data_IF_603705940820
#
_entry.id   IF_603705940820
#
_cell.length_a   1.000
_cell.length_b   1.000
_cell.length_c   1.000
_cell.angle_alpha   90.00
_cell.angle_beta   90.00
_cell.angle_gamma   90.00
#
_symmetry.space_group_name_H-M   'P 1'
#
loop_
_entity.id
_entity.type
_entity.pdbx_description
1 polymer ?
#
# COMPACT_ATOMS: atom_id res chain seq x y z
N UNK A 1 15.35 -6.16 17.13
CA UNK A 1 15.10 -5.14 16.40
C UNK A 1 14.05 -6.11 15.21
N UNK A 2 13.29 -5.54 15.15
CA UNK A 2 12.37 -5.84 14.20
C UNK A 2 12.84 -6.30 12.65
N UNK A 3 12.49 -7.25 12.45
CA UNK A 3 13.52 -7.82 10.33
C UNK A 3 12.35 -6.58 9.49
N UNK A 4 11.47 -6.03 9.96
CA UNK A 4 11.23 -4.70 8.74
C UNK A 4 11.74 -3.52 8.82
N UNK A 5 11.62 -3.60 10.22
CA UNK A 5 12.41 -2.06 10.60
C UNK A 5 14.12 -2.19 10.08
N UNK A 6 14.65 -3.48 10.13
CA UNK A 6 15.77 -3.37 9.90
C UNK A 6 16.03 -2.91 8.31
N UNK A 7 14.91 -3.70 7.53
CA UNK A 7 15.14 -3.22 5.86
C UNK A 7 14.22 -1.99 5.63
N UNK A 8 13.92 -1.32 6.44
CA UNK A 8 13.17 0.12 6.79
C UNK A 8 14.68 1.39 6.37
N UNK A 9 14.90 0.55 7.70
CA UNK A 9 16.82 1.47 7.53
C UNK A 9 17.48 1.36 6.70
N UNK A 10 17.43 0.49 5.45
CA UNK A 10 18.16 0.28 4.86
C UNK A 10 17.83 0.82 3.11
N UNK A 11 16.55 1.31 3.30
CA UNK A 11 15.44 1.48 2.20
C UNK A 11 15.71 2.63 2.57
N UNK A 12 15.79 3.29 3.73
CA UNK A 12 16.23 4.95 3.59
C UNK A 12 17.65 5.07 3.12
N UNK A 13 18.07 3.87 3.34
CA UNK A 13 19.95 4.55 3.07
C UNK A 13 19.65 4.73 1.90
N UNK A 14 18.96 3.98 0.63
CA UNK A 14 19.16 4.04 -0.61
C UNK A 14 19.58 2.84 -1.06
N UNK A 15 19.07 1.63 -0.25
CA UNK A 15 19.26 -0.05 -0.60
C UNK A 15 17.76 -0.56 -1.25
N UNK A 16 17.86 -0.29 -2.56
CA UNK A 16 16.46 -0.83 -3.38
C UNK A 16 16.52 -2.47 -3.09
N UNK A 17 17.40 -2.96 -3.08
CA UNK A 17 16.60 -4.57 -2.83
C UNK A 17 16.19 -4.25 -1.40
N UNK A 18 16.36 -3.82 -0.31
CA UNK A 18 15.70 -4.08 0.79
C UNK A 18 14.02 -3.32 0.55
N UNK A 19 13.93 -1.72 0.03
CA UNK A 19 12.91 -1.63 -0.35
C UNK A 19 11.70 -3.26 -1.34
N UNK A 20 12.56 -3.57 -1.74
CA UNK A 20 11.91 -4.33 -2.62
C UNK A 20 11.27 -5.61 -1.87
N UNK A 21 12.06 -5.72 -0.96
CA UNK A 21 11.95 -7.09 0.05
C UNK A 21 10.87 -6.51 1.19
N UNK A 22 10.45 -5.60 1.14
CA UNK A 22 9.93 -5.18 2.17
C UNK A 22 8.43 -5.51 1.48
N UNK A 23 8.40 -5.29 0.12
CA UNK A 23 7.09 -4.98 -0.58
C UNK A 23 6.87 -6.42 -0.97
N UNK A 24 7.96 -6.95 -1.20
CA UNK A 24 7.49 -8.66 -0.99
C UNK A 24 7.06 -9.34 -0.15
N UNK A 25 7.71 -9.04 0.84
CA UNK A 25 7.08 -9.98 2.62
C UNK A 25 5.91 -9.02 3.03
N UNK A 26 5.31 -8.14 2.19
CA UNK A 26 4.26 -7.66 2.45
C UNK A 26 3.04 -7.64 1.61
N UNK A 27 3.01 -8.27 0.68
CA UNK A 27 2.15 -8.42 -0.28
C UNK A 27 0.68 -9.24 0.15
N UNK A 28 1.34 -9.95 1.37
CA UNK A 28 -0.23 -10.74 1.97
C UNK A 28 -0.97 -9.50 2.63
N UNK A 29 -0.38 -8.45 3.49
CA UNK A 29 -1.02 -7.46 3.55
C UNK A 29 -1.93 -6.66 2.67
N UNK A 30 -1.66 -6.18 1.80
CA UNK A 30 -1.85 -5.34 0.61
C UNK A 30 -3.13 -6.65 0.13
N UNK A 31 -2.87 -7.58 -0.35
CA UNK A 31 -3.74 -8.42 -0.48
C UNK A 31 -5.31 -8.67 0.56
N UNK A 32 -4.69 -8.67 2.10
CA UNK A 32 -5.97 -8.71 2.41
C UNK A 32 -6.69 -7.17 2.83
N UNK A 33 -6.36 -6.41 2.44
CA UNK A 33 -7.00 -5.15 2.77
C UNK A 33 -7.82 -5.65 1.32
N UNK A 34 -7.05 -5.59 0.22
CA UNK A 34 -7.65 -5.35 -1.68
C UNK A 34 -9.17 -5.85 -1.02
N UNK A 35 -9.09 -7.04 -0.23
CA UNK A 35 -9.97 -8.08 -0.31
C UNK A 35 -11.61 -7.46 -0.01
N UNK A 36 -11.12 -5.95 1.04
CA UNK A 36 -12.04 -5.37 1.86
C UNK A 36 -12.83 -4.69 0.44
N UNK A 37 -12.02 -4.11 -0.74
CA UNK A 37 -12.95 -3.41 -1.55
C UNK A 37 -13.27 -4.71 -2.97
N UNK A 38 -13.82 -5.46 -2.36
CA UNK A 38 -13.82 -6.27 -3.95
C UNK A 38 -14.92 -6.28 -3.96
N UNK A 39 -15.60 -6.28 -5.28
CA UNK A 39 -17.29 -5.88 -6.05
C UNK A 39 -17.58 -4.57 -5.78
N UNK A 40 -16.48 -3.48 -5.98
CA UNK A 40 -16.44 -2.57 -6.08
C UNK A 40 -16.56 -1.80 -7.90
N UNK A 41 -16.56 -3.02 -8.55
CA UNK A 41 -16.68 -2.92 -9.90
C UNK A 41 -14.78 -2.09 -10.73
N UNK A 42 -13.95 -2.00 -10.06
CA UNK A 42 -13.00 -2.55 -10.19
C UNK A 42 -11.98 -3.58 -9.97
N UNK A 43 -11.49 -4.23 -11.02
CA UNK A 43 -10.43 -5.36 -10.70
C UNK A 43 -9.43 -5.68 -9.64
N UNK A 44 -9.38 -6.76 -8.72
CA UNK A 44 -8.99 -7.24 -7.53
C UNK A 44 -7.73 -6.67 -7.84
N UNK A 45 -6.73 -6.97 -9.29
CA UNK A 45 -5.33 -6.80 -9.82
C UNK A 45 -4.97 -5.48 -9.73
N UNK A 46 -5.72 -4.34 -10.15
CA UNK A 46 -5.61 -3.11 -10.20
C UNK A 46 -6.00 -2.73 -8.75
N UNK A 47 -6.86 -2.53 -7.55
CA UNK A 47 -6.55 -2.23 -6.53
C UNK A 47 -5.20 -2.87 -5.85
N UNK A 48 -4.73 -4.20 -6.29
CA UNK A 48 -3.43 -4.84 -5.83
C UNK A 48 -2.38 -3.68 -6.19
N UNK A 49 -2.38 -3.42 -7.24
CA UNK A 49 -1.50 -1.91 -7.74
C UNK A 49 -1.83 -1.12 -7.13
N UNK A 50 -2.41 -0.70 -7.13
CA UNK A 50 -2.66 1.08 -6.47
C UNK A 50 -2.27 0.62 -4.53
N UNK A 51 -3.06 -0.22 -4.56
CA UNK A 51 -2.43 -0.82 -2.69
C UNK A 51 -0.93 -0.68 -2.61
N UNK A 52 -0.38 -1.46 -3.26
CA UNK A 52 1.39 -1.59 -3.34
C UNK A 52 2.25 -0.62 -3.56
N UNK A 53 1.37 0.54 -4.23
CA UNK A 53 2.04 2.04 -4.32
C UNK A 53 1.82 2.24 -2.95
N UNK A 54 0.75 2.53 -2.02
CA UNK A 54 0.67 2.65 -0.32
C UNK A 54 1.18 2.18 0.60
N UNK A 55 1.82 0.98 0.41
CA UNK A 55 2.49 0.47 0.46
C UNK A 55 4.34 1.10 0.54
N UNK A 56 4.69 1.34 -0.67
CA UNK A 56 5.68 1.76 -0.64
C UNK A 56 5.85 3.00 -0.38
N UNK A 57 4.85 4.18 -0.13
CA UNK A 57 4.53 5.09 -0.11
C UNK A 57 5.04 4.80 1.88
N UNK A 58 4.70 3.83 2.11
CA UNK A 58 4.38 3.93 3.63
C UNK A 58 6.09 3.48 4.24
N UNK A 59 7.09 2.79 2.95
CA UNK A 59 8.05 2.27 3.64
C UNK A 59 8.67 3.64 3.67
N UNK A 60 8.24 4.11 2.31
CA UNK A 60 9.40 5.80 2.65
C UNK A 60 9.66 6.52 3.62
N UNK A 61 8.08 7.00 4.02
CA UNK A 61 7.57 7.47 5.05
C UNK A 61 7.38 7.49 6.44
N UNK A 62 7.73 6.04 6.59
CA UNK A 62 8.15 5.56 8.14
C UNK A 62 9.19 5.89 8.96
N UNK A 63 8.93 6.52 10.08
CA UNK A 63 9.96 6.67 10.84
C UNK A 63 10.26 5.40 12.09
N UNK A 64 11.39 5.33 11.78
CA UNK A 64 11.55 4.50 12.43
C UNK A 64 11.52 4.31 13.81
N UNK A 65 11.78 5.61 14.54
CA UNK A 65 11.77 6.34 16.06
C UNK A 65 10.13 5.81 16.41
N UNK A 66 9.28 5.92 15.73
CA UNK A 66 7.53 5.54 15.69
C UNK A 66 7.77 4.70 16.58
N UNK A 67 6.90 4.68 17.71
CA UNK A 67 6.75 2.98 18.32
C UNK A 67 5.45 2.04 18.22
N UNK A 68 5.60 2.15 16.88
CA UNK A 68 4.56 1.22 16.44
C UNK A 68 5.11 0.24 15.25
N UNK A 69 4.12 -0.61 14.59
CA UNK A 69 4.83 -1.60 14.10
C UNK A 69 4.60 -1.26 12.59
N UNK A 70 5.34 -1.27 11.65
CA UNK A 70 5.44 -1.03 10.91
C UNK A 70 4.02 -1.31 9.77
N UNK A 71 3.23 -2.21 10.27
CA UNK A 71 1.95 -2.94 9.63
C UNK A 71 1.55 -2.23 9.81
N UNK A 72 0.94 -1.35 11.43
CA UNK A 72 0.02 -0.48 11.88
C UNK A 72 0.01 0.85 11.18
N UNK A 73 1.72 1.23 10.66
CA UNK A 73 0.99 2.74 10.07
C UNK A 73 1.04 1.97 8.55
N UNK A 74 1.27 1.18 7.41
CA UNK A 74 1.15 0.78 6.82
C UNK A 74 -0.14 0.55 6.11
N UNK A 75 -1.18 0.40 7.32
CA UNK A 75 -2.48 -0.01 6.99
C UNK A 75 -3.40 0.66 6.36
N UNK A 76 -2.97 1.99 6.93
CA UNK A 76 -3.68 3.29 6.85
C UNK A 76 -3.07 3.54 5.32
N UNK A 77 -2.47 3.64 5.29
CA UNK A 77 -1.72 4.42 3.82
C UNK A 77 -2.14 3.49 2.53
N UNK A 78 -2.15 2.34 3.05
CA UNK A 78 -2.73 1.97 1.81
C UNK A 78 -4.36 1.61 1.39
N UNK A 79 -4.69 1.82 2.57
CA UNK A 79 -5.93 2.14 2.72
C UNK A 79 -6.74 3.19 1.97
N UNK A 80 -6.00 4.47 2.28
CA UNK A 80 -5.79 5.46 2.02
C UNK A 80 -5.79 5.67 0.49
N UNK A 81 -5.07 5.06 -0.28
CA UNK A 81 -4.77 4.82 -1.89
C UNK A 81 -5.85 4.72 -2.42
N UNK A 82 -6.83 2.96 -2.09
CA UNK A 82 -7.37 2.35 -2.54
C UNK A 82 -8.80 3.50 -2.89
N UNK A 83 -8.34 4.14 -1.55
CA UNK A 83 -10.41 4.56 -1.44
C UNK A 83 -9.80 6.01 -2.64
N UNK A 84 -9.15 6.58 -1.99
CA UNK A 84 -8.61 7.97 -3.45
C UNK A 84 -8.71 6.99 -5.25
N UNK A 85 -7.75 6.12 -5.35
CA UNK A 85 -8.27 5.23 -6.41
C UNK A 85 -10.08 5.14 -6.38
N UNK A 86 -10.24 4.78 -6.06
CA UNK A 86 -12.10 4.30 -6.36
C UNK A 86 -12.57 5.89 -6.23
N UNK A 87 -12.22 6.80 -5.46
CA UNK A 87 -13.54 7.86 -5.67
C UNK A 87 -12.94 8.96 -7.01
N UNK A 88 -11.75 9.06 -7.02
CA UNK A 88 -11.26 9.68 -8.30
C UNK A 88 -10.96 9.35 -9.54
N UNK A 89 -10.83 7.83 -9.76
CA UNK A 89 -10.91 7.05 -10.64
C UNK A 89 -11.48 6.18 -10.87
N UNK A 90 -11.94 5.17 -10.26
CA UNK A 90 -13.15 4.50 -10.37
C UNK A 90 -14.97 4.92 -10.77
N UNK A 91 -14.70 5.27 -9.61
CA UNK A 91 -16.11 5.51 -9.76
C UNK A 91 -16.74 6.96 -10.86
N UNK A 92 -15.98 7.82 -10.95
CA UNK A 92 -15.94 9.15 -11.60
C UNK A 92 -15.75 8.65 -12.53
N UNK A 93 -14.82 7.65 -13.07
CA UNK A 93 -15.09 7.29 -14.80
C UNK A 93 -15.89 6.61 -15.37
N UNK A 94 -16.60 5.80 -13.98
CA UNK A 94 -17.70 4.74 -14.57
C UNK A 94 -19.10 6.25 -14.70
N UNK A 95 -18.94 6.91 -14.27
CA UNK A 95 -20.39 8.30 -13.97
C UNK A 95 -19.98 8.53 -15.50
N UNK A 96 -18.96 8.82 -15.58
CA UNK A 96 -18.91 9.52 -17.27
C UNK A 96 -19.01 8.97 -18.05
N UNK A 97 -18.74 7.92 -17.91
CA UNK A 97 -18.60 6.78 -19.21
C UNK A 97 -20.39 6.92 -19.76
N UNK A 98 -20.96 7.07 -18.21
CA UNK A 98 -22.07 6.54 -18.19
C UNK A 98 -22.90 7.27 -19.68
N UNK A 99 -22.42 8.44 -19.80
CA UNK A 99 -23.44 9.56 -20.29
C UNK A 99 -23.19 9.48 -22.49
#
# INVERSE_FOLDING_TARGET
MDHTIALIQKSHEGDDEARAQIVEENTGLVWCIVRRFAGRGTEMEDLFQIGTIGLMKAVDKFDCSYEVCFSTYAVPMITGEIKRYLRDDGILKVSRSLK
#
